data_IF_494528903503
#
_entry.id   IF_494528903503
#
_cell.length_a   1.000
_cell.length_b   1.000
_cell.length_c   1.000
_cell.angle_alpha   90.00
_cell.angle_beta   90.00
_cell.angle_gamma   90.00
#
_symmetry.space_group_name_H-M   'P 1'
#
loop_
_entity.id
_entity.type
_entity.pdbx_description
1 polymer ?
#
# COMPACT_ATOMS: atom_id res chain seq x y z
N UNK A 1 11.16 -1.14 -30.93
CA UNK A 1 12.45 -0.94 -30.86
C UNK A 1 13.25 -2.45 -30.53
N UNK A 2 13.55 -2.71 -31.47
CA UNK A 2 14.26 -4.48 -30.95
C UNK A 2 15.67 -4.36 -30.19
N UNK A 3 15.22 -5.43 -29.32
CA UNK A 3 16.33 -5.47 -28.35
C UNK A 3 17.19 -6.65 -28.92
N UNK A 4 18.61 -5.91 -29.61
CA UNK A 4 19.51 -6.67 -29.76
C UNK A 4 20.35 -7.53 -28.82
N UNK A 5 20.01 -8.17 -28.27
CA UNK A 5 21.02 -9.24 -27.76
C UNK A 5 22.54 -9.28 -27.62
N UNK A 6 23.27 -8.58 -27.48
CA UNK A 6 24.65 -8.79 -27.70
C UNK A 6 25.06 -10.20 -26.69
N UNK A 7 25.49 -11.37 -27.30
CA UNK A 7 25.66 -12.37 -26.95
C UNK A 7 27.17 -12.21 -25.80
N UNK A 8 27.63 -11.44 -24.67
CA UNK A 8 28.58 -11.80 -23.79
C UNK A 8 28.28 -12.89 -23.48
N UNK A 9 29.62 -13.66 -23.48
CA UNK A 9 30.02 -14.98 -22.90
C UNK A 9 30.17 -14.76 -21.48
N UNK A 10 28.74 -14.64 -20.21
CA UNK A 10 28.29 -14.63 -18.69
C UNK A 10 28.53 -16.29 -18.17
N UNK A 11 30.16 -16.42 -17.41
CA UNK A 11 30.05 -17.40 -16.74
C UNK A 11 28.66 -18.08 -16.82
N UNK A 12 28.65 -19.08 -16.46
CA UNK A 12 27.45 -20.27 -16.51
C UNK A 12 27.08 -19.94 -15.04
N UNK A 13 25.57 -20.12 -14.71
CA UNK A 13 24.45 -19.41 -13.52
C UNK A 13 24.95 -20.71 -12.62
N UNK A 14 25.28 -20.79 -11.21
CA UNK A 14 25.41 -21.90 -10.61
C UNK A 14 24.15 -22.95 -10.89
N UNK A 15 23.76 -23.88 -11.04
CA UNK A 15 23.16 -24.90 -11.94
C UNK A 15 21.72 -24.75 -10.38
N UNK A 16 20.33 -24.18 -10.82
CA UNK A 16 19.58 -23.91 -10.19
C UNK A 16 19.16 -25.27 -9.73
N UNK A 17 19.12 -25.58 -7.92
CA UNK A 17 18.72 -26.68 -8.13
C UNK A 17 16.93 -26.72 -7.88
N UNK A 18 16.40 -27.27 -8.85
CA UNK A 18 15.03 -27.35 -9.54
C UNK A 18 14.88 -27.83 -8.53
N UNK A 19 14.21 -27.46 -7.18
CA UNK A 19 13.41 -28.07 -6.25
C UNK A 19 11.87 -28.49 -7.33
N UNK A 20 11.82 -29.38 -6.90
CA UNK A 20 10.62 -30.52 -7.80
C UNK A 20 9.06 -30.18 -7.78
N UNK A 21 8.64 -28.88 -6.58
CA UNK A 21 7.82 -29.20 -5.88
C UNK A 21 7.08 -27.52 -6.23
N UNK A 22 7.74 -27.02 -7.52
CA UNK A 22 6.83 -25.86 -8.05
C UNK A 22 5.92 -26.48 -9.19
N UNK A 23 4.93 -27.29 -8.90
CA UNK A 23 4.16 -27.88 -9.83
C UNK A 23 3.03 -27.31 -10.23
N UNK A 24 2.81 -26.12 -9.58
CA UNK A 24 1.78 -25.18 -9.99
C UNK A 24 2.19 -23.68 -10.08
N UNK A 25 2.14 -22.75 -11.32
CA UNK A 25 2.22 -20.95 -11.22
C UNK A 25 1.48 -20.89 -9.95
N UNK A 26 1.08 -20.80 -8.65
CA UNK A 26 0.82 -20.05 -7.71
C UNK A 26 1.02 -18.58 -8.13
N UNK A 27 0.54 -18.12 -8.92
CA UNK A 27 0.05 -16.63 -9.22
C UNK A 27 0.72 -15.52 -8.31
N UNK A 28 1.32 -14.81 -8.62
CA UNK A 28 2.16 -13.88 -7.51
C UNK A 28 1.47 -13.12 -6.38
N UNK A 29 -0.66 -12.92 -7.11
CA UNK A 29 -0.82 -12.56 -6.06
C UNK A 29 -1.63 -13.56 -5.39
N UNK A 30 -1.26 -15.24 -4.41
CA UNK A 30 -1.89 -15.55 -3.97
C UNK A 30 -2.35 -15.58 -2.90
N UNK A 31 -2.64 -16.52 -1.77
CA UNK A 31 -3.35 -15.96 -0.51
C UNK A 31 -2.56 -15.97 0.65
N UNK A 32 -1.04 -16.47 0.38
CA UNK A 32 0.38 -16.17 1.26
C UNK A 32 0.59 -15.10 1.15
N UNK A 33 1.00 -14.41 -0.24
CA UNK A 33 0.99 -12.92 -0.69
C UNK A 33 0.47 -11.99 -0.10
N UNK A 34 -0.97 -11.95 0.01
CA UNK A 34 -1.99 -11.43 0.50
C UNK A 34 -2.26 -11.58 2.31
N UNK A 35 -1.68 -12.74 2.78
CA UNK A 35 -1.53 -13.01 3.91
C UNK A 35 -0.24 -11.74 4.91
N UNK A 36 0.90 -11.83 4.16
CA UNK A 36 2.15 -11.33 4.72
C UNK A 36 1.70 -9.46 4.32
N UNK A 37 1.06 -9.05 2.78
CA UNK A 37 1.43 -7.97 2.52
C UNK A 37 0.32 -7.12 4.18
N UNK A 38 -0.93 -8.26 4.51
CA UNK A 38 -1.52 -7.62 4.94
C UNK A 38 -0.97 -7.67 7.05
N UNK A 39 0.23 -8.28 6.86
CA UNK A 39 0.32 -8.64 8.16
C UNK A 39 1.53 -7.57 8.48
N UNK A 40 2.12 -7.07 7.18
CA UNK A 40 2.97 -5.91 7.20
C UNK A 40 2.55 -4.54 7.00
N UNK A 41 1.66 -4.77 6.31
CA UNK A 41 0.23 -3.35 6.74
C UNK A 41 0.03 -2.91 7.69
N UNK A 42 -0.14 -3.61 8.55
CA UNK A 42 -0.35 -4.04 10.22
C UNK A 42 0.84 -3.76 10.86
N UNK A 43 1.84 -3.79 10.70
CA UNK A 43 3.12 -4.03 11.62
C UNK A 43 4.10 -2.81 11.30
N UNK A 44 3.34 -2.27 10.15
CA UNK A 44 4.01 -0.87 9.66
C UNK A 44 5.80 -0.10 10.63
N UNK A 45 6.48 -0.30 10.31
CA UNK A 45 7.70 0.63 10.55
C UNK A 45 7.11 2.04 10.26
N UNK A 46 6.91 2.55 11.71
CA UNK A 46 7.01 4.13 11.66
C UNK A 46 8.18 4.93 10.49
N UNK A 47 9.15 4.70 10.70
CA UNK A 47 10.39 5.32 10.35
C UNK A 47 10.81 4.77 9.07
N UNK A 48 10.28 3.51 8.53
CA UNK A 48 10.37 3.46 6.64
C UNK A 48 9.40 4.34 5.86
N UNK A 49 10.03 4.52 4.61
CA UNK A 49 9.74 5.84 3.36
C UNK A 49 8.24 5.41 3.61
N UNK A 50 7.63 3.96 3.13
CA UNK A 50 6.11 3.53 3.28
C UNK A 50 5.47 4.16 4.41
N UNK A 51 5.85 3.59 5.29
CA UNK A 51 5.29 4.09 7.01
C UNK A 51 5.24 5.17 6.76
N UNK A 52 6.37 6.46 6.17
CA UNK A 52 6.12 7.61 6.96
C UNK A 52 4.77 8.22 5.66
N UNK A 53 4.79 7.76 4.34
CA UNK A 53 4.12 7.91 3.45
C UNK A 53 2.69 7.68 3.60
N UNK A 54 2.54 6.40 4.27
CA UNK A 54 1.61 5.93 4.64
C UNK A 54 0.45 6.74 5.66
N UNK A 55 1.67 6.89 6.88
CA UNK A 55 1.17 7.80 8.29
C UNK A 55 0.68 9.09 7.45
N UNK A 56 1.13 9.68 6.44
CA UNK A 56 0.79 11.44 6.12
C UNK A 56 -0.52 11.45 5.46
N UNK A 57 -0.55 9.84 4.49
CA UNK A 57 -2.04 9.77 3.90
C UNK A 57 -3.07 9.48 5.03
N UNK A 58 -2.93 8.95 5.69
CA UNK A 58 -3.80 8.12 6.87
C UNK A 58 -3.98 9.35 7.71
N UNK A 59 -3.77 10.45 7.92
CA UNK A 59 -3.81 11.54 8.56
C UNK A 59 -4.90 12.73 7.97
N UNK A 60 -4.19 12.73 6.36
CA UNK A 60 -5.56 13.57 5.26
C UNK A 60 -6.53 12.91 5.59
N UNK A 61 -7.24 12.03 5.43
CA UNK A 61 -8.46 11.61 5.44
C UNK A 61 -9.01 11.16 6.51
N UNK A 62 -8.64 11.03 7.99
CA UNK A 62 -8.96 11.48 9.12
C UNK A 62 -9.02 12.79 9.22
N UNK A 63 -8.49 13.58 9.00
CA UNK A 63 -8.79 15.16 9.38
C UNK A 63 -9.67 15.75 8.85
N UNK A 64 -10.24 15.50 7.36
CA UNK A 64 -11.01 15.85 6.47
C UNK A 64 -12.73 15.52 6.69
N UNK A 65 -13.08 14.72 7.42
CA UNK A 65 -14.26 14.13 7.68
C UNK A 65 -14.88 14.71 8.81
N UNK A 66 -14.00 14.51 9.79
CA UNK A 66 -14.82 15.27 10.82
C UNK A 66 -14.81 17.31 11.07
N UNK A 67 -14.05 17.67 10.58
CA UNK A 67 -14.54 19.01 10.20
C UNK A 67 -15.33 19.97 10.14
N UNK A 68 -15.92 19.10 8.40
CA UNK A 68 -16.51 19.19 7.35
C UNK A 68 -17.70 19.52 8.19
N UNK A 69 -18.50 18.18 8.84
CA UNK A 69 -20.00 18.04 9.63
C UNK A 69 -20.13 18.91 10.72
N UNK A 70 -18.80 18.85 11.67
CA UNK A 70 -18.51 19.99 12.66
C UNK A 70 -18.75 21.28 12.54
N UNK A 71 -18.39 21.71 11.07
CA UNK A 71 -18.57 23.27 10.37
C UNK A 71 -20.00 23.17 9.96
N UNK A 72 -20.62 22.29 9.49
CA UNK A 72 -21.74 21.99 8.74
C UNK A 72 -23.22 22.89 10.16
N UNK A 73 -22.61 21.51 11.25
CA UNK A 73 -23.36 21.39 12.24
C UNK A 73 -23.12 22.67 13.32
N UNK A 74 -22.25 23.33 13.40
CA UNK A 74 -21.81 24.85 14.08
C UNK A 74 -22.84 26.23 13.26
N UNK A 75 -22.97 26.34 12.04
CA UNK A 75 -23.56 27.13 11.29
C UNK A 75 -25.37 27.08 11.46
N UNK A 76 -25.42 25.91 11.36
CA UNK A 76 -26.87 25.42 11.24
C UNK A 76 -27.29 25.73 12.75
N UNK A 77 -26.18 25.62 14.19
CA UNK A 77 -26.92 26.21 15.34
C UNK A 77 -26.72 27.45 15.73
N UNK A 78 -25.98 28.29 14.78
CA UNK A 78 -26.12 29.76 14.99
C UNK A 78 -27.09 30.20 14.39
N UNK A 79 -27.69 29.68 13.15
CA UNK A 79 -28.40 29.95 12.11
C UNK A 79 -30.17 30.27 13.37
N UNK A 80 -29.97 28.54 14.27
CA UNK A 80 -30.96 28.31 14.73
C UNK A 80 -31.15 29.67 16.18
N UNK A 81 -30.55 29.81 16.77
CA UNK A 81 -29.99 31.08 17.83
C UNK A 81 -30.51 32.38 16.96
N UNK A 82 -29.64 32.73 15.87
CA UNK A 82 -30.55 33.69 15.34
C UNK A 82 -32.07 34.16 15.04
N UNK A 83 -32.45 33.03 14.38
CA UNK A 83 -33.83 33.00 14.44
C UNK A 83 -34.88 32.77 15.18
N UNK A 84 -34.67 31.90 16.17
CA UNK A 84 -35.41 31.64 17.55
C UNK A 84 -35.22 33.02 18.43
#
# INVERSE_FOLDING_TARGET
MELVLTSQDLEPLPKQVFIKDISKPEGLLNSNYKSIVKRNYNTLNSTSVFGIRQHIKSRQYNITSSIETVLKLSVFVIALVVIL
#
